data_IF_265115509388
#
_entry.id   IF_265115509388
#
_cell.length_a   1.000
_cell.length_b   1.000
_cell.length_c   1.000
_cell.angle_alpha   90.00
_cell.angle_beta   90.00
_cell.angle_gamma   90.00
#
_symmetry.space_group_name_H-M   'P 1'
#
loop_
_entity.id
_entity.type
_entity.pdbx_description
1 polymer ?
#
# COMPACT_ATOMS: atom_id res chain seq x y z
N UNK A 1 -1.88 -3.04 32.49
CA UNK A 1 -1.19 -1.76 31.44
C UNK A 1 -0.61 -2.39 30.22
N UNK A 2 -1.49 -1.75 29.21
CA UNK A 2 -1.17 -2.73 27.24
C UNK A 2 0.04 -1.56 27.28
N UNK A 3 1.34 -2.03 27.33
CA UNK A 3 2.27 -1.49 26.47
C UNK A 3 2.18 -1.35 24.79
N UNK A 4 2.34 -0.63 24.18
CA UNK A 4 2.00 -0.26 22.77
C UNK A 4 4.01 -1.03 22.23
N UNK A 5 3.24 -1.57 20.76
CA UNK A 5 4.65 -2.05 19.85
C UNK A 5 5.59 -0.92 19.64
N UNK A 6 6.61 -0.89 19.49
CA UNK A 6 7.62 -0.25 18.86
C UNK A 6 7.12 -0.06 18.06
N UNK A 7 7.30 1.31 17.43
CA UNK A 7 6.71 2.15 15.88
C UNK A 7 7.68 0.97 14.20
N UNK A 8 7.12 0.51 13.91
CA UNK A 8 7.55 -0.26 12.60
C UNK A 8 8.65 0.55 11.65
N UNK A 9 8.71 1.65 11.94
CA UNK A 9 9.73 2.66 10.88
C UNK A 9 8.68 2.88 9.76
N UNK A 10 8.12 2.20 9.12
CA UNK A 10 7.63 2.40 8.06
C UNK A 10 6.64 3.82 7.74
N UNK A 11 6.81 4.84 6.96
CA UNK A 11 5.92 5.84 6.41
C UNK A 11 5.15 5.06 5.49
N UNK A 12 3.82 5.62 5.04
CA UNK A 12 3.96 5.58 3.33
C UNK A 12 3.76 7.36 2.94
N UNK A 13 4.21 7.05 1.67
CA UNK A 13 4.23 8.21 0.71
C UNK A 13 3.40 8.56 0.16
N UNK A 14 3.63 10.03 -0.69
CA UNK A 14 2.50 10.03 -1.83
C UNK A 14 2.39 9.08 -2.92
N UNK A 15 3.26 8.61 -3.27
CA UNK A 15 3.35 7.41 -4.16
C UNK A 15 2.93 6.30 -3.81
N UNK A 16 3.04 5.51 -2.68
CA UNK A 16 2.58 4.86 -1.90
C UNK A 16 0.68 4.73 -2.01
N UNK A 17 0.28 5.91 -1.50
CA UNK A 17 -0.93 6.41 -1.53
C UNK A 17 -1.74 6.56 -3.06
N UNK A 18 -0.90 6.80 -4.05
CA UNK A 18 -1.29 6.67 -5.44
C UNK A 18 -1.31 4.95 -5.91
N UNK A 19 -0.53 3.92 -5.81
CA UNK A 19 -0.44 2.43 -5.74
C UNK A 19 -1.50 2.17 -5.40
N UNK A 20 -1.88 2.24 -3.50
CA UNK A 20 -3.20 1.62 -3.14
C UNK A 20 -3.93 1.71 -3.47
N UNK A 21 -4.04 3.03 -3.71
CA UNK A 21 -5.50 3.72 -4.77
C UNK A 21 -5.84 3.04 -6.03
N UNK A 22 -4.79 3.08 -7.23
CA UNK A 22 -4.59 2.14 -8.25
C UNK A 22 -5.08 0.58 -7.54
N UNK A 23 -4.55 0.12 -7.05
CA UNK A 23 -4.61 -1.26 -6.53
C UNK A 23 -5.96 -1.98 -5.99
N UNK A 24 -6.28 -0.69 -5.40
CA UNK A 24 -8.67 -1.01 -4.43
C UNK A 24 -9.19 -0.50 -5.93
N UNK A 25 -8.60 0.22 -6.70
CA UNK A 25 -9.35 0.43 -8.05
C UNK A 25 -9.73 -1.02 -8.65
N UNK A 26 -8.74 -0.70 -8.70
CA UNK A 26 -8.93 -2.64 -9.46
C UNK A 26 -9.29 -3.71 -9.24
N UNK A 27 -9.69 -3.74 -7.78
CA UNK A 27 -10.47 -4.46 -6.80
C UNK A 27 -9.76 -5.69 -6.15
N UNK A 28 -8.42 -4.95 -6.08
CA UNK A 28 -7.76 -5.87 -4.55
C UNK A 28 -8.18 -6.09 -3.69
N UNK A 29 -7.80 -6.88 -2.55
CA UNK A 29 -8.07 -6.78 -1.28
C UNK A 29 -7.38 -6.13 -0.04
N UNK A 30 -7.94 -5.37 0.35
CA UNK A 30 -7.37 -4.55 1.32
C UNK A 30 -5.94 -5.15 2.19
N UNK A 31 -6.73 -6.24 2.70
CA UNK A 31 -5.60 -7.33 3.76
C UNK A 31 -4.18 -7.92 2.61
N UNK A 32 -4.91 -7.84 1.66
CA UNK A 32 -3.59 -8.48 0.63
C UNK A 32 -2.66 -7.21 0.35
N UNK A 33 -3.57 -5.96 0.21
CA UNK A 33 -2.84 -4.65 -0.02
C UNK A 33 -1.80 -4.25 1.22
N UNK A 34 -2.52 -4.65 2.57
CA UNK A 34 -1.57 -4.24 3.91
C UNK A 34 -0.73 -4.89 3.71
N UNK A 35 -0.84 -6.14 3.53
CA UNK A 35 0.25 -6.80 3.54
C UNK A 35 1.43 -6.60 2.81
N UNK A 36 1.13 -6.35 1.46
CA UNK A 36 2.61 -6.22 0.68
C UNK A 36 2.94 -4.68 1.21
N UNK A 37 2.46 -3.69 1.45
CA UNK A 37 3.13 -2.33 2.05
C UNK A 37 3.13 -2.58 3.25
N UNK A 38 3.46 -3.85 4.14
CA UNK A 38 3.91 -3.73 5.49
C UNK A 38 3.09 -2.93 6.78
N UNK A 39 2.03 -2.74 6.38
CA UNK A 39 1.04 -1.90 7.00
C UNK A 39 0.01 -2.39 7.85
N UNK A 40 -0.96 -1.64 8.58
CA UNK A 40 -1.69 -2.43 9.17
C UNK A 40 -3.24 -1.88 8.28
N UNK A 41 -3.95 -2.78 8.27
CA UNK A 41 -5.38 -2.66 7.36
C UNK A 41 -5.76 -1.35 7.26
N UNK A 42 -5.94 -0.61 8.29
CA UNK A 42 -6.93 0.52 8.89
C UNK A 42 -6.06 1.94 7.85
N UNK A 43 -4.88 1.40 7.79
CA UNK A 43 -4.05 2.39 6.63
C UNK A 43 -4.79 2.56 5.42
N UNK A 44 -4.98 0.98 5.19
CA UNK A 44 -5.51 1.29 3.54
C UNK A 44 -7.23 1.82 3.49
N UNK A 45 -8.07 1.54 4.28
CA UNK A 45 -8.57 2.49 4.91
C UNK A 45 -8.96 3.78 4.57
N UNK A 46 -7.81 4.50 5.43
CA UNK A 46 -8.32 5.90 5.49
C UNK A 46 -7.42 6.26 3.83
N UNK A 47 -6.35 5.33 3.61
CA UNK A 47 -6.43 6.32 1.97
C UNK A 47 -7.31 5.88 0.64
N UNK A 48 -8.51 4.85 1.52
CA UNK A 48 -9.32 4.95 0.14
C UNK A 48 -10.61 5.97 0.72
N UNK A 49 -10.63 5.89 2.09
CA UNK A 49 -11.65 7.09 1.91
C UNK A 49 -11.13 8.73 1.74
N UNK A 50 -9.83 8.80 1.69
CA UNK A 50 -8.93 10.18 1.48
C UNK A 50 -8.44 10.73 3.10
N UNK A 51 -8.97 10.30 3.99
CA UNK A 51 -8.86 10.85 5.16
C UNK A 51 -7.19 11.00 5.41
N UNK A 52 -6.47 9.68 4.49
CA UNK A 52 -5.33 9.93 4.38
C UNK A 52 -4.45 10.19 3.10
N UNK A 53 -3.63 11.01 3.12
CA UNK A 53 -3.33 11.46 1.78
C UNK A 53 -4.18 11.63 0.60
N UNK A 54 -5.05 13.03 1.43
CA UNK A 54 -5.98 13.68 0.30
C UNK A 54 -5.62 13.80 -1.18
N UNK A 55 -6.66 13.95 -2.28
CA UNK A 55 -6.32 14.63 -3.20
C UNK A 55 -5.10 13.84 -4.35
N UNK A 56 -4.31 12.41 -3.38
CA UNK A 56 -3.76 11.80 -4.35
C UNK A 56 -4.66 11.09 -5.45
N UNK A 57 -4.41 11.05 -6.79
CA UNK A 57 -5.20 10.23 -8.33
C UNK A 57 -4.31 8.57 -7.68
N UNK A 58 -5.43 7.62 -8.52
CA UNK A 58 -4.62 6.29 -8.45
C UNK A 58 -3.61 6.37 -9.37
N UNK A 59 -2.46 5.37 -8.90
CA UNK A 59 -1.53 5.16 -10.12
C UNK A 59 -2.16 4.12 -11.38
N UNK A 60 -1.29 4.43 -12.68
CA UNK A 60 -2.31 3.53 -13.67
C UNK A 60 -1.88 1.87 -13.34
N UNK A 61 -2.82 1.25 -14.20
CA UNK A 61 -2.49 -0.18 -14.19
C UNK A 61 -0.78 -0.47 -14.31
N UNK A 62 -0.35 0.22 -15.40
CA UNK A 62 1.37 0.26 -16.01
C UNK A 62 1.93 -0.08 -14.83
N UNK A 63 1.62 1.11 -13.87
CA UNK A 63 2.52 1.18 -12.67
C UNK A 63 2.29 0.55 -11.71
N UNK A 64 1.25 -0.39 -11.75
CA UNK A 64 0.92 -1.15 -10.42
C UNK A 64 1.57 -2.79 -10.18
N UNK A 65 1.97 -3.19 -9.25
CA UNK A 65 2.11 -4.98 -8.67
C UNK A 65 1.17 -5.67 -9.59
N UNK A 66 1.75 -7.26 -10.27
CA UNK A 66 1.08 -8.07 -10.76
C UNK A 66 -0.28 -7.75 -10.11
N UNK A 67 -1.54 -8.07 -10.43
CA UNK A 67 -2.62 -8.57 -9.20
C UNK A 67 -1.86 -10.19 -8.43
N UNK A 68 -2.90 -10.08 -7.23
CA UNK A 68 -1.62 -10.88 -6.24
C UNK A 68 -2.07 -12.54 -6.63
N UNK A 69 -1.97 -12.72 -5.62
CA UNK A 69 -1.91 -13.16 -4.00
C UNK A 69 -0.13 -12.44 -4.29
N UNK A 70 0.16 -10.89 -3.03
CA UNK A 70 0.75 -10.90 -2.88
C UNK A 70 2.22 -11.31 -2.12
N UNK A 71 2.59 -11.98 -2.86
CA UNK A 71 3.80 -13.23 -1.90
C UNK A 71 4.72 -12.47 -1.67
N UNK A 72 5.29 -11.25 -2.11
CA UNK A 72 6.72 -10.31 -2.05
C UNK A 72 6.34 -9.18 -1.54
N UNK A 73 6.77 -7.97 -0.41
CA UNK A 73 6.85 -7.33 0.13
C UNK A 73 7.36 -6.09 -0.96
N UNK A 74 6.46 -5.52 -0.87
CA UNK A 74 6.36 -3.56 -1.80
C UNK A 74 8.03 -3.27 -2.60
N UNK A 75 9.24 -3.84 -1.54
CA UNK A 75 10.24 -3.37 -1.74
C UNK A 75 11.15 -4.09 -2.61
N UNK A 76 11.15 -5.41 -2.25
CA UNK A 76 10.97 -6.68 -3.54
C UNK A 76 10.87 -6.30 -4.78
N UNK A 77 9.54 -5.82 -4.83
CA UNK A 77 8.85 -5.22 -6.48
C UNK A 77 9.73 -4.32 -6.88
N UNK A 78 9.71 -3.15 -5.76
CA UNK A 78 10.42 -2.26 -6.64
C UNK A 78 12.16 -2.49 -6.65
N UNK A 79 12.89 -3.35 -6.15
CA UNK A 79 14.09 -3.65 -6.62
C UNK A 79 14.07 -4.21 -8.14
N UNK A 80 13.01 -5.14 -8.35
CA UNK A 80 13.22 -5.96 -9.90
C UNK A 80 12.77 -4.70 -10.53
N UNK A 81 12.25 -3.82 -10.50
CA UNK A 81 11.89 -3.21 -11.55
C UNK A 81 13.11 -2.01 -12.33
N UNK A 82 13.65 -1.98 -11.09
CA UNK A 82 15.30 -0.90 -11.37
C UNK A 82 16.34 -1.67 -12.40
N UNK A 83 16.36 -3.01 -12.83
CA UNK A 83 17.53 -4.14 -13.31
C UNK A 83 16.44 -4.14 -14.21
#
# INVERSE_FOLDING_TARGET
>A
MSTRAEPSGLALTKQDAALIRGMIFRGDRHHDIAAFFGVNQGRIAEIKDGSRFPGVLPAKAEDLPPMGPYLTPKVAWQENRLR
#
